data_IF_042326720664
#
_entry.id   IF_042326720664
#
_cell.length_a   1.000
_cell.length_b   1.000
_cell.length_c   1.000
_cell.angle_alpha   90.00
_cell.angle_beta   90.00
_cell.angle_gamma   90.00
#
_symmetry.space_group_name_H-M   'P 1'
#
loop_
_entity.id
_entity.type
_entity.pdbx_description
1 polymer ?
#
# COMPACT_ATOMS: atom_id res chain seq x y z
N UNK A 1 -10.02 -7.53 2.32
CA UNK A 1 -11.25 -7.42 3.33
C UNK A 1 -11.01 -7.00 4.48
N UNK A 2 -10.98 -5.83 5.34
CA UNK A 2 -10.66 -5.11 6.58
C UNK A 2 -12.19 -5.71 7.24
N UNK A 3 -11.44 -6.56 8.45
CA UNK A 3 -12.20 -6.62 9.50
C UNK A 3 -12.82 -5.99 10.36
N UNK A 4 -11.92 -4.35 10.33
CA UNK A 4 -12.06 -3.22 11.39
C UNK A 4 -13.60 -2.24 10.47
N UNK A 5 -13.18 -2.31 9.50
CA UNK A 5 -14.23 -1.38 8.62
C UNK A 5 -15.62 -2.35 8.23
N UNK A 6 -15.46 -3.83 8.14
CA UNK A 6 -16.25 -4.67 7.39
C UNK A 6 -15.90 -4.60 5.84
N UNK A 7 -15.37 -3.78 5.63
CA UNK A 7 -15.13 -3.41 3.93
C UNK A 7 -14.25 -4.29 2.85
N UNK A 8 -14.45 -4.01 1.85
CA UNK A 8 -13.25 -4.39 0.70
C UNK A 8 -13.14 -3.20 -0.03
N UNK A 9 -11.77 -2.88 -0.23
CA UNK A 9 -11.72 -2.37 -0.95
C UNK A 9 -10.47 -2.42 -2.26
N UNK A 10 -10.90 -1.88 -3.54
CA UNK A 10 -10.08 -1.91 -4.85
C UNK A 10 -9.61 -0.48 -5.09
N UNK A 11 -8.93 -0.71 -5.57
CA UNK A 11 -7.47 0.66 -6.48
C UNK A 11 -7.97 0.41 -7.92
N UNK A 12 -7.58 2.01 -8.19
CA UNK A 12 -7.84 1.36 -9.95
C UNK A 12 -7.03 2.51 -10.48
N UNK A 13 -6.79 2.35 -12.40
CA UNK A 13 -6.01 3.25 -12.57
C UNK A 13 -6.49 4.75 -13.15
N UNK A 14 -7.71 4.72 -12.25
CA UNK A 14 -8.37 6.52 -12.69
C UNK A 14 -7.94 6.91 -11.53
N UNK A 15 -7.20 6.57 -10.26
CA UNK A 15 -6.40 6.97 -9.08
C UNK A 15 -7.88 6.69 -7.96
N UNK A 16 -9.06 5.99 -8.26
CA UNK A 16 -9.68 5.84 -7.56
C UNK A 16 -9.40 4.52 -6.20
N UNK A 17 -9.89 4.48 -5.41
CA UNK A 17 -10.48 3.31 -4.51
C UNK A 17 -11.86 3.46 -3.90
N UNK A 18 -12.03 2.21 -4.55
CA UNK A 18 -13.38 2.04 -4.18
C UNK A 18 -13.90 1.16 -2.58
N UNK A 19 -14.49 1.51 -1.94
CA UNK A 19 -15.24 1.18 -1.26
C UNK A 19 -16.51 -0.04 -1.18
N UNK A 20 -15.98 -1.11 -1.07
CA UNK A 20 -17.23 -1.72 -1.30
C UNK A 20 -17.90 -2.90 -0.12
N UNK A 21 -19.44 -2.66 0.11
CA UNK A 21 -19.69 -3.18 1.33
C UNK A 21 -19.79 -4.96 0.72
N UNK A 22 -19.09 -6.21 1.30
CA UNK A 22 -19.29 -7.46 0.82
C UNK A 22 -20.47 -8.15 0.50
N UNK A 23 -21.67 -7.63 1.78
CA UNK A 23 -22.83 -8.21 2.02
C UNK A 23 -23.87 -8.28 1.48
N UNK A 24 -23.76 -6.59 0.97
CA UNK A 24 -24.58 -6.45 -0.65
C UNK A 24 -24.12 -6.40 -1.98
N UNK A 25 -22.89 -6.09 -2.06
CA UNK A 25 -21.95 -5.98 -3.34
C UNK A 25 -21.80 -4.62 -3.75
N UNK A 26 -22.08 -3.70 -2.81
CA UNK A 26 -22.39 -2.00 -3.62
C UNK A 26 -21.26 -1.33 -3.15
N UNK A 27 -20.89 -0.38 -4.50
CA UNK A 27 -19.45 0.47 -4.18
C UNK A 27 -20.66 1.67 -3.27
N UNK A 28 -20.12 1.76 -1.94
CA UNK A 28 -20.83 2.38 -0.79
C UNK A 28 -20.00 4.15 -1.03
N UNK A 29 -18.54 4.06 -1.15
CA UNK A 29 -17.54 5.01 -1.48
C UNK A 29 -16.60 5.07 -2.48
N UNK A 30 -16.31 6.18 -2.39
CA UNK A 30 -15.24 6.19 -4.18
C UNK A 30 -14.17 7.66 -3.52
N UNK A 31 -13.17 6.98 -2.87
CA UNK A 31 -12.13 7.64 -2.22
C UNK A 31 -11.23 8.19 -3.99
N UNK A 32 -10.84 9.72 -3.81
CA UNK A 32 -9.84 10.19 -4.56
C UNK A 32 -8.94 10.87 -3.60
N UNK A 33 -7.66 9.65 -3.50
CA UNK A 33 -6.55 10.39 -2.31
C UNK A 33 -6.27 11.86 -3.18
N UNK A 34 -5.98 11.69 -4.20
CA UNK A 34 -5.05 12.90 -4.98
C UNK A 34 -5.53 13.71 -5.48
N UNK A 35 -7.50 13.79 -5.48
CA UNK A 35 -7.84 14.42 -6.08
C UNK A 35 -7.83 14.50 -7.91
N UNK A 36 -7.88 14.97 -8.28
CA UNK A 36 -7.43 15.24 -10.46
C UNK A 36 -5.90 15.28 -10.43
N UNK A 37 -4.93 15.14 -9.73
CA UNK A 37 -3.78 14.58 -9.92
C UNK A 37 -3.70 13.30 -10.53
N UNK A 38 -2.64 12.94 -11.85
CA UNK A 38 -2.74 12.08 -12.18
C UNK A 38 -2.66 11.21 -11.01
N UNK A 39 -2.77 9.98 -10.95
CA UNK A 39 -2.92 8.79 -10.23
C UNK A 39 -2.97 7.36 -10.93
N UNK A 40 -1.69 6.35 -10.69
CA UNK A 40 -2.67 4.74 -11.57
C UNK A 40 -2.10 3.72 -9.96
N UNK A 41 -3.30 3.70 -9.28
CA UNK A 41 -3.79 2.73 -7.64
C UNK A 41 -3.30 1.68 -8.50
N UNK A 42 -2.34 0.38 -7.98
CA UNK A 42 -2.39 -0.68 -7.87
C UNK A 42 -2.47 -1.57 -6.45
N UNK A 43 -1.42 -1.52 -5.78
CA UNK A 43 -1.55 -2.47 -4.80
C UNK A 43 -1.89 -1.92 -3.12
N UNK A 44 -2.29 -2.60 -2.32
CA UNK A 44 -2.57 -1.84 -1.06
C UNK A 44 -2.57 -2.74 0.29
N UNK A 45 -1.68 -2.51 1.46
CA UNK A 45 -1.81 -3.20 2.92
C UNK A 45 -2.61 -2.22 3.50
N UNK A 46 -3.06 -3.40 4.45
CA UNK A 46 -3.78 -2.32 5.58
C UNK A 46 -3.14 -2.66 7.12
N UNK A 47 -2.73 -1.49 7.57
CA UNK A 47 -2.12 -1.53 8.70
C UNK A 47 -3.57 -1.58 9.95
N UNK A 48 -3.67 -2.89 10.84
CA UNK A 48 -5.16 -3.23 11.25
C UNK A 48 -4.86 -2.66 12.73
N UNK A 49 -3.80 -1.99 13.40
CA UNK A 49 -3.25 -1.78 14.76
C UNK A 49 -3.85 -0.10 14.32
N UNK A 50 -3.82 0.86 13.77
CA UNK A 50 -4.24 1.98 13.73
C UNK A 50 -5.18 2.41 12.56
N UNK A 51 -5.21 1.62 11.80
CA UNK A 51 -6.16 2.08 10.90
C UNK A 51 -5.92 2.66 9.11
N UNK A 52 -4.38 2.11 9.29
CA UNK A 52 -3.91 2.72 8.02
C UNK A 52 -4.30 2.27 6.97
N UNK A 53 -4.11 3.01 5.47
CA UNK A 53 -4.23 1.71 4.54
C UNK A 53 -3.07 2.51 3.80
N UNK A 54 -1.79 1.48 3.03
CA UNK A 54 -0.74 2.15 2.15
C UNK A 54 -1.23 1.83 0.93
N UNK A 55 -1.01 2.15 0.02
CA UNK A 55 -1.50 1.99 -1.20
C UNK A 55 -0.36 2.47 -2.43
N UNK A 56 -0.15 2.08 -3.41
CA UNK A 56 0.96 2.12 -4.09
C UNK A 56 0.51 2.98 -5.66
N UNK A 57 1.20 4.21 -5.48
CA UNK A 57 0.91 4.69 -6.81
C UNK A 57 2.35 4.62 -7.74
N UNK A 58 1.67 4.11 -8.93
CA UNK A 58 2.49 4.03 -9.80
C UNK A 58 2.24 4.94 -11.33
N UNK A 59 1.72 5.83 -10.96
CA UNK A 59 1.57 7.17 -11.88
C UNK A 59 3.11 8.20 -11.95
N UNK A 60 3.20 9.02 -12.68
CA UNK A 60 4.32 10.48 -12.30
C UNK A 60 4.59 10.69 -11.24
N UNK A 61 3.64 10.56 -10.16
CA UNK A 61 4.39 10.70 -9.28
C UNK A 61 5.49 9.49 -8.49
N UNK A 62 5.35 8.06 -8.68
CA UNK A 62 5.61 6.90 -8.32
C UNK A 62 6.60 7.30 -6.59
N UNK A 63 5.27 6.82 -6.00
CA UNK A 63 5.08 6.81 -4.02
C UNK A 63 3.79 6.02 -3.58
N UNK A 64 4.38 5.75 -2.52
CA UNK A 64 3.44 4.58 -1.86
C UNK A 64 2.53 5.90 -1.16
N UNK A 65 1.23 6.58 -0.95
CA UNK A 65 0.33 6.91 -0.27
C UNK A 65 -0.25 6.34 1.00
N UNK A 66 -0.25 6.90 2.30
CA UNK A 66 -0.82 6.26 3.50
C UNK A 66 -1.76 7.14 3.74
N UNK A 67 -3.32 6.52 4.06
CA UNK A 67 -4.46 7.10 4.06
C UNK A 67 -5.20 6.27 5.38
N UNK A 68 -6.19 7.26 6.07
CA UNK A 68 -6.62 6.77 6.42
C UNK A 68 -8.34 5.49 6.63
N UNK A 69 -7.76 4.80 6.50
CA UNK A 69 -9.09 3.77 6.31
C UNK A 69 -10.47 3.92 6.73
N UNK A 70 -11.01 4.70 7.63
CA UNK A 70 -12.02 5.11 7.91
C UNK A 70 -12.87 6.05 6.97
N UNK A 71 -12.26 7.18 6.59
CA UNK A 71 -11.98 8.48 5.79
C UNK A 71 -11.72 8.38 4.42
N UNK A 72 -10.88 7.57 4.11
CA UNK A 72 -10.13 7.55 2.90
C UNK A 72 -9.38 9.54 2.68
N UNK A 73 -8.82 10.13 4.05
CA UNK A 73 -7.91 10.76 4.09
C UNK A 73 -6.58 10.76 3.80
N UNK A 74 -5.49 11.49 2.89
CA UNK A 74 -4.49 11.16 2.30
C UNK A 74 -3.81 11.51 3.85
N UNK A 75 -3.43 10.87 4.21
CA UNK A 75 -2.63 11.19 5.77
C UNK A 75 -0.59 11.86 5.11
N UNK A 76 -0.38 11.13 4.45
CA UNK A 76 0.98 11.12 3.68
C UNK A 76 1.29 10.51 2.62
N UNK A 77 2.14 10.89 1.75
CA UNK A 77 2.85 10.17 0.76
C UNK A 77 4.19 10.20 0.75
N UNK A 78 5.07 8.93 0.84
CA UNK A 78 6.09 8.45 0.94
C UNK A 78 7.22 9.03 -0.05
N UNK A 79 7.99 9.31 0.04
CA UNK A 79 9.23 9.75 -0.57
C UNK A 79 10.14 8.31 -0.77
N UNK A 80 9.11 7.30 -1.52
CA UNK A 80 10.43 6.20 -1.62
C UNK A 80 10.81 5.98 -3.25
N UNK A 81 9.89 6.65 -3.84
CA UNK A 81 10.09 6.57 -5.65
C UNK A 81 9.32 5.42 -5.95
N UNK A 82 10.02 4.59 -7.06
CA UNK A 82 8.98 3.42 -7.57
C UNK A 82 8.46 2.68 -6.50
N UNK A 83 7.16 1.95 -6.59
CA UNK A 83 6.94 1.39 -5.97
C UNK A 83 5.50 0.66 -6.89
N UNK A 84 5.68 -0.52 -6.75
CA UNK A 84 4.51 -1.47 -7.41
C UNK A 84 3.56 -2.51 -5.73
N UNK A 85 4.51 -3.17 -5.69
CA UNK A 85 3.39 -4.02 -4.72
C UNK A 85 3.86 -3.35 -3.00
N UNK A 86 3.47 -3.72 -2.20
CA UNK A 86 3.55 -3.33 -0.71
C UNK A 86 2.46 -4.40 0.05
N UNK A 87 3.47 -4.54 1.30
CA UNK A 87 3.19 -5.43 2.49
C UNK A 87 3.44 -4.49 3.77
N UNK A 88 2.37 -5.05 4.72
CA UNK A 88 2.81 -4.42 5.93
C UNK A 88 2.76 -5.35 7.10
N UNK A 89 3.87 -5.48 7.95
CA UNK A 89 4.67 -7.07 8.92
C UNK A 89 3.62 -5.93 10.34
N UNK A 90 2.64 -6.37 10.42
CA UNK A 90 2.41 -6.04 11.58
C UNK A 90 3.42 -6.43 13.12
N UNK A 91 3.84 -7.75 13.55
CA UNK A 91 5.12 -8.51 14.24
C UNK A 91 6.34 -7.83 13.89
N UNK A 92 6.95 -6.72 13.41
CA UNK A 92 8.44 -5.67 13.11
C UNK A 92 7.42 -4.29 12.88
N UNK A 93 6.53 -4.14 12.67
CA UNK A 93 6.00 -2.83 12.51
C UNK A 93 6.61 -1.91 11.06
N UNK A 94 6.59 -2.97 9.97
CA UNK A 94 7.49 -2.72 9.12
C UNK A 94 6.62 -2.62 7.40
N UNK A 95 6.75 -1.63 7.18
CA UNK A 95 6.38 -2.04 5.40
C UNK A 95 7.52 -2.01 4.14
N UNK A 96 7.21 -3.13 3.61
CA UNK A 96 7.80 -3.84 2.20
C UNK A 96 6.89 -3.18 1.04
N UNK A 97 8.27 -2.97 0.35
CA UNK A 97 7.62 -2.37 -0.96
C UNK A 97 8.52 -2.66 -1.59
N UNK A 98 7.87 -3.54 -3.39
CA UNK A 98 8.72 -3.77 -4.57
C UNK A 98 9.34 -2.69 -5.23
N UNK A 99 10.10 -2.43 -5.69
CA UNK A 99 10.93 -1.25 -6.54
C UNK A 99 11.49 -1.79 -8.06
N UNK A 100 10.16 -2.29 -9.06
CA UNK A 100 10.07 -3.28 -10.32
C UNK A 100 11.09 -2.42 -10.78
N UNK A 101 10.90 -1.31 -11.45
CA UNK A 101 12.59 -0.62 -12.25
C UNK A 101 13.45 0.11 -11.65
N UNK A 102 13.74 -0.16 -10.37
CA UNK A 102 15.15 -0.02 -9.59
C UNK A 102 15.76 -1.14 -9.51
N UNK A 103 14.99 -2.34 -9.28
CA UNK A 103 15.55 -3.89 -9.41
C UNK A 103 15.43 -3.81 -7.77
N UNK A 104 14.86 -3.44 -6.68
CA UNK A 104 14.86 -3.27 -5.79
C UNK A 104 13.36 -3.78 -4.64
N UNK A 105 14.25 -4.62 -3.30
CA UNK A 105 12.68 -4.09 -2.34
C UNK A 105 13.33 -3.07 -1.24
N UNK A 106 12.30 -2.78 -0.58
CA UNK A 106 13.20 -2.05 0.55
C UNK A 106 12.11 -2.12 1.73
N UNK A 107 12.97 -1.97 3.06
CA UNK A 107 11.77 -1.99 4.17
C UNK A 107 11.71 -0.87 4.64
N UNK A 108 10.76 -0.23 4.91
CA UNK A 108 10.59 1.00 6.34
C UNK A 108 9.71 0.98 7.78
N UNK A 109 10.79 1.83 8.25
CA UNK A 109 9.63 1.72 9.71
C UNK A 109 8.15 2.03 9.85
N UNK A 110 7.42 1.41 10.35
CA UNK A 110 5.76 1.98 9.92
C UNK A 110 5.30 3.19 10.81
N UNK A 111 6.33 3.54 12.01
CA UNK A 111 5.80 4.63 12.57
C UNK A 111 6.28 5.93 12.17
N UNK A 112 7.64 6.21 11.85
CA UNK A 112 8.47 7.01 11.21
C UNK A 112 8.55 7.12 9.60
N UNK A 113 7.41 6.15 9.13
CA UNK A 113 8.24 5.75 7.30
C UNK A 113 9.80 6.53 7.11
N UNK A 114 10.45 5.85 8.05
CA UNK A 114 12.15 5.89 7.36
C UNK A 114 12.54 4.69 7.08
N UNK A 115 13.41 4.54 6.13
CA UNK A 115 14.14 3.20 5.33
C UNK A 115 14.76 2.36 6.08
N UNK A 116 14.26 1.15 6.68
CA UNK A 116 15.21 0.52 7.50
C UNK A 116 16.29 -0.40 6.78
N UNK A 117 16.07 -0.76 6.03
CA UNK A 117 16.64 -2.20 4.89
C UNK A 117 16.29 -1.72 3.22
N UNK A 118 17.37 -1.97 2.20
CA UNK A 118 17.20 -2.04 0.61
C UNK A 118 17.60 -3.09 0.60
N UNK A 119 17.28 -4.23 -0.55
CA UNK A 119 17.73 -5.52 -0.87
C UNK A 119 18.15 -4.78 -2.50
N UNK A 120 19.15 -5.21 -2.92
CA UNK A 120 19.26 -5.40 -4.37
C UNK A 120 18.44 -6.50 -5.16
N UNK A 121 17.53 -6.72 -5.62
CA UNK A 121 16.94 -7.95 -6.43
C UNK A 121 16.79 -7.67 -8.19
N UNK A 122 17.64 -7.95 -8.66
CA UNK A 122 17.24 -6.77 -10.24
C UNK A 122 17.31 -8.52 -10.89
N UNK A 123 16.46 -8.15 -11.82
CA UNK A 123 15.94 -7.19 -12.96
C UNK A 123 14.40 -6.53 -11.74
N UNK A 124 13.67 -7.15 -12.24
CA UNK A 124 12.13 -6.47 -11.64
C UNK A 124 11.37 -7.91 -10.92
N UNK A 125 11.79 -6.87 -9.28
CA UNK A 125 10.78 -7.62 -8.18
C UNK A 125 9.60 -7.30 -7.96
N UNK A 126 8.64 -8.16 -7.92
CA UNK A 126 6.80 -7.70 -8.23
C UNK A 126 6.08 -8.00 -7.28
N UNK A 127 5.75 -9.33 -6.70
CA UNK A 127 5.36 -9.61 -5.79
C UNK A 127 5.82 -9.86 -4.33
N UNK A 128 4.71 -9.54 -3.54
CA UNK A 128 5.36 -9.56 -1.70
C UNK A 128 4.75 -10.52 -1.41
N UNK A 129 5.48 -11.68 -0.85
CA UNK A 129 4.32 -12.43 0.57
C UNK A 129 4.84 -12.72 1.59
N UNK A 130 4.20 -12.00 2.72
CA UNK A 130 4.99 -12.68 4.28
C UNK A 130 4.27 -13.84 4.83
N UNK A 131 5.29 -14.74 5.40
CA UNK A 131 5.10 -15.77 6.41
C UNK A 131 4.30 -15.56 7.16
N UNK A 132 3.66 -16.59 8.05
CA UNK A 132 2.63 -15.86 9.27
C UNK A 132 3.13 -15.51 10.29
N UNK A 133 4.41 -15.75 10.98
CA UNK A 133 5.05 -15.49 11.83
C UNK A 133 5.73 -14.24 11.81
N UNK A 134 5.58 -13.75 10.26
CA UNK A 134 6.34 -12.22 10.20
C UNK A 134 7.71 -12.27 10.08
N UNK A 135 8.48 -13.22 10.23
CA UNK A 135 10.01 -13.45 10.10
C UNK A 135 10.66 -13.96 8.95
N UNK A 136 9.65 -13.76 7.47
CA UNK A 136 10.27 -14.10 6.35
C UNK A 136 9.56 -13.29 5.30
N UNK A 137 9.95 -12.85 4.64
CA UNK A 137 9.33 -12.29 3.17
C UNK A 137 10.08 -12.89 1.98
N UNK A 138 9.25 -13.17 1.31
CA UNK A 138 9.17 -13.98 -0.38
C UNK A 138 8.80 -12.86 -1.27
N UNK A 139 9.65 -12.70 -2.13
CA UNK A 139 9.64 -11.72 -3.40
C UNK A 139 9.80 -12.46 -4.68
#
# INVERSE_FOLDING_TARGET
>A
YSAQTGRVYAANGSGEILVINPRNQRIEQRWKPLGDKPALLLNMAEDSDTGRLFVTDNSKAKTTLVLDIHSGKLLKQLDVGDSLAVQFNKKRHEIYISQRESGKVISLDASRYTLKKSWALPANPNSLLLSADGQTLFV
#
